data_IF_514683560795
#
_entry.id   IF_514683560795
#
_cell.length_a   1.000
_cell.length_b   1.000
_cell.length_c   1.000
_cell.angle_alpha   90.00
_cell.angle_beta   90.00
_cell.angle_gamma   90.00
#
_symmetry.space_group_name_H-M   'P 1'
#
loop_
_entity.id
_entity.type
_entity.pdbx_description
1 polymer ?
#
# COMPACT_ATOMS: atom_id res chain seq x y z
N UNK A 1 -59.88 80.00 16.41
CA UNK A 1 -58.58 79.79 15.08
C UNK A 1 -59.05 78.55 14.04
N UNK A 2 -59.60 78.80 13.35
CA UNK A 2 -59.40 77.41 12.13
C UNK A 2 -60.59 76.52 12.12
N UNK A 3 -61.55 76.82 11.15
CA UNK A 3 -62.28 76.19 10.27
C UNK A 3 -61.37 74.82 9.70
N UNK A 4 -61.23 73.58 9.18
CA UNK A 4 -62.79 73.02 8.91
C UNK A 4 -63.23 71.74 8.36
N UNK A 5 -64.22 70.97 8.21
CA UNK A 5 -64.31 69.95 7.29
C UNK A 5 -63.93 68.64 8.41
N UNK A 6 -65.24 67.58 8.56
CA UNK A 6 -65.43 65.88 8.02
C UNK A 6 -65.79 66.05 6.53
N UNK A 7 -66.04 64.95 6.04
CA UNK A 7 -66.35 63.53 6.20
C UNK A 7 -65.93 62.34 5.38
N UNK A 8 -65.98 60.94 5.91
CA UNK A 8 -66.36 60.40 5.27
C UNK A 8 -65.25 59.27 4.20
N UNK A 9 -64.85 57.95 3.98
CA UNK A 9 -66.11 56.94 4.03
C UNK A 9 -65.62 55.72 4.18
N UNK A 10 -66.31 54.68 4.75
CA UNK A 10 -66.24 53.19 4.16
C UNK A 10 -65.87 51.95 4.48
N UNK A 11 -66.10 51.70 5.95
CA UNK A 11 -65.84 50.04 6.11
C UNK A 11 -65.95 49.13 5.07
N UNK A 12 -65.12 48.63 4.31
CA UNK A 12 -65.37 47.79 3.49
C UNK A 12 -64.60 46.80 3.35
N UNK A 13 -65.32 45.48 4.40
CA UNK A 13 -64.73 43.98 4.31
C UNK A 13 -64.52 43.74 3.04
N UNK A 14 -63.22 43.64 3.11
CA UNK A 14 -62.35 42.28 1.95
C UNK A 14 -61.57 41.44 2.55
N UNK A 15 -62.44 39.80 3.13
CA UNK A 15 -61.90 39.09 3.26
C UNK A 15 -60.98 38.19 1.96
N UNK A 16 -59.52 38.12 2.68
CA UNK A 16 -58.81 37.53 1.89
C UNK A 16 -59.02 36.11 1.68
N UNK A 17 -59.95 36.13 0.36
CA UNK A 17 -59.82 34.35 -0.40
C UNK A 17 -58.00 33.80 -0.50
N UNK A 18 -57.70 33.01 0.31
CA UNK A 18 -56.58 32.29 0.01
C UNK A 18 -56.97 30.91 -1.24
N UNK A 19 -57.41 31.16 -2.65
CA UNK A 19 -58.01 30.36 -3.37
C UNK A 19 -56.69 30.03 -3.62
N UNK A 20 -56.35 28.57 -3.41
CA UNK A 20 -55.56 27.27 -4.38
C UNK A 20 -55.92 27.30 -5.58
N UNK A 21 -55.70 28.21 -6.77
CA UNK A 21 -56.33 27.94 -8.13
C UNK A 21 -55.38 26.86 -8.55
N UNK A 22 -55.90 25.82 -8.33
CA UNK A 22 -55.54 24.57 -8.68
C UNK A 22 -55.60 24.36 -10.47
N UNK A 23 -54.99 24.68 -11.17
CA UNK A 23 -55.53 24.26 -12.40
C UNK A 23 -56.63 23.65 -13.00
N UNK A 24 -58.28 23.52 -12.85
CA UNK A 24 -59.47 23.53 -14.09
C UNK A 24 -58.94 23.72 -14.81
N UNK A 25 -58.96 22.98 -16.11
CA UNK A 25 -59.22 23.36 -17.55
C UNK A 25 -60.16 23.80 -17.78
N UNK A 26 -60.68 25.11 -17.24
CA UNK A 26 -62.05 25.79 -18.10
C UNK A 26 -62.15 26.25 -19.49
N UNK A 27 -62.93 25.87 -20.24
CA UNK A 27 -63.31 25.75 -21.12
C UNK A 27 -63.34 27.53 -21.20
N UNK A 28 -62.66 28.32 -22.20
CA UNK A 28 -62.40 29.49 -23.31
C UNK A 28 -63.85 29.50 -23.40
N UNK A 29 -64.70 30.61 -23.36
CA UNK A 29 -65.83 31.29 -23.90
C UNK A 29 -66.35 31.31 -25.28
N UNK A 30 -64.68 30.94 -26.04
CA UNK A 30 -65.08 31.30 -27.33
C UNK A 30 -63.98 30.09 -28.04
N UNK A 31 -63.54 29.05 -27.41
CA UNK A 31 -63.13 28.09 -28.16
C UNK A 31 -62.00 27.74 -28.74
N UNK A 32 -61.10 29.11 -28.46
CA UNK A 32 -59.80 29.28 -29.01
C UNK A 32 -58.87 28.42 -27.61
N UNK A 33 -57.49 27.97 -28.69
CA UNK A 33 -56.54 27.70 -28.03
C UNK A 33 -55.55 28.37 -27.35
N UNK A 34 -55.46 29.71 -26.83
CA UNK A 34 -54.39 30.78 -26.55
C UNK A 34 -53.68 29.43 -25.12
N UNK A 35 -52.79 29.12 -25.64
CA UNK A 35 -51.60 28.69 -24.75
C UNK A 35 -50.91 29.89 -23.45
N UNK A 36 -51.27 29.30 -22.48
CA UNK A 36 -51.01 30.99 -21.62
C UNK A 36 -49.68 29.62 -21.49
N UNK A 37 -48.49 30.70 -21.36
CA UNK A 37 -47.35 30.02 -20.99
C UNK A 37 -47.13 30.76 -19.43
N UNK A 38 -46.89 29.92 -18.83
CA UNK A 38 -47.03 30.27 -17.11
C UNK A 38 -45.43 30.69 -16.96
N UNK A 39 -44.88 30.25 -17.55
CA UNK A 39 -43.27 30.97 -17.24
C UNK A 39 -42.60 31.76 -18.53
N UNK A 40 -41.44 32.76 -18.18
CA UNK A 40 -41.20 33.11 -19.12
C UNK A 40 -40.28 32.72 -20.36
N UNK A 41 -39.99 33.10 -21.54
CA UNK A 41 -39.00 32.22 -22.15
C UNK A 41 -37.95 32.50 -22.29
N UNK A 42 -36.84 30.92 -21.83
CA UNK A 42 -35.93 30.83 -21.25
C UNK A 42 -35.78 29.72 -20.80
N UNK A 43 -36.77 29.42 -19.98
CA UNK A 43 -36.73 28.45 -18.54
C UNK A 43 -35.91 27.13 -19.06
N UNK A 44 -35.76 26.89 -19.85
CA UNK A 44 -34.80 25.85 -20.74
C UNK A 44 -33.69 26.26 -21.10
N UNK A 45 -32.96 27.38 -21.07
CA UNK A 45 -32.13 28.39 -22.12
C UNK A 45 -31.20 28.29 -20.57
N UNK A 46 -29.87 27.30 -20.69
CA UNK A 46 -29.10 27.33 -19.33
C UNK A 46 -28.52 28.96 -19.38
N UNK A 47 -28.36 29.60 -20.26
CA UNK A 47 -27.60 31.04 -20.73
C UNK A 47 -28.46 32.11 -20.31
N UNK A 48 -29.93 31.92 -20.10
CA UNK A 48 -30.85 33.02 -19.80
C UNK A 48 -31.13 33.24 -18.31
N UNK A 49 -31.04 34.46 -18.09
CA UNK A 49 -31.69 35.09 -16.41
C UNK A 49 -32.98 34.06 -15.91
N UNK A 50 -33.81 33.91 -17.16
CA UNK A 50 -34.98 33.12 -16.80
C UNK A 50 -34.92 31.73 -16.61
N UNK A 51 -33.61 30.86 -16.64
CA UNK A 51 -33.06 29.59 -16.61
C UNK A 51 -33.83 29.01 -15.26
N UNK A 52 -34.33 27.65 -15.43
CA UNK A 52 -34.93 27.05 -14.22
C UNK A 52 -34.27 26.84 -12.87
N UNK A 53 -32.81 26.70 -12.93
CA UNK A 53 -32.20 26.15 -11.94
C UNK A 53 -31.84 28.01 -11.38
N UNK A 54 -32.08 29.11 -11.52
CA UNK A 54 -32.08 30.40 -11.42
C UNK A 54 -33.66 30.62 -10.67
N UNK A 55 -34.44 29.70 -11.18
CA UNK A 55 -35.56 30.19 -10.30
C UNK A 55 -35.81 29.84 -9.18
N UNK A 56 -35.81 28.57 -9.55
CA UNK A 56 -35.11 27.11 -8.63
C UNK A 56 -34.43 28.09 -7.32
N UNK A 57 -33.34 28.75 -7.40
CA UNK A 57 -32.27 29.46 -6.12
C UNK A 57 -33.56 30.62 -5.81
N UNK A 58 -34.25 31.55 -6.76
CA UNK A 58 -35.09 32.17 -6.14
C UNK A 58 -37.14 31.67 -5.00
N UNK A 59 -36.99 30.20 -5.60
CA UNK A 59 -37.65 29.71 -5.21
C UNK A 59 -37.09 29.06 -3.89
N UNK A 60 -35.80 29.32 -3.05
CA UNK A 60 -35.19 28.79 -2.19
C UNK A 60 -35.30 27.02 -2.22
N UNK A 61 -34.93 26.80 -3.56
CA UNK A 61 -35.19 25.72 -3.65
C UNK A 61 -36.61 25.02 -3.55
N UNK A 62 -37.30 25.03 -3.31
CA UNK A 62 -38.56 24.62 -3.31
C UNK A 62 -39.93 24.12 -4.32
N UNK A 63 -38.91 22.93 -4.52
CA UNK A 63 -39.53 22.22 -5.85
C UNK A 63 -40.97 22.22 -5.40
N UNK A 64 -41.84 21.95 -4.96
CA UNK A 64 -43.09 21.54 -4.26
C UNK A 64 -43.83 22.32 -5.42
N UNK A 65 -43.77 23.71 -5.29
CA UNK A 65 -44.40 24.94 -6.34
C UNK A 65 -43.93 24.18 -7.77
N UNK A 66 -43.03 23.67 -8.11
CA UNK A 66 -42.76 22.81 -9.67
C UNK A 66 -43.86 21.78 -9.24
N UNK A 67 -44.15 20.84 -8.33
CA UNK A 67 -44.50 19.60 -8.37
C UNK A 67 -46.02 19.87 -8.50
N UNK A 68 -46.82 20.88 -8.39
CA UNK A 68 -47.82 21.36 -8.33
C UNK A 68 -48.96 21.57 -9.97
N UNK A 69 -47.52 21.66 -10.50
CA UNK A 69 -48.10 21.75 -12.12
C UNK A 69 -47.79 20.40 -12.75
N UNK A 70 -46.66 20.15 -12.21
CA UNK A 70 -45.26 18.90 -13.07
C UNK A 70 -45.73 17.53 -12.49
N UNK A 71 -46.44 17.23 -11.41
CA UNK A 71 -46.47 16.16 -10.73
C UNK A 71 -45.21 15.78 -9.43
N UNK A 72 -45.64 15.21 -8.61
CA UNK A 72 -44.79 15.22 -7.22
C UNK A 72 -43.98 14.01 -8.39
N UNK A 73 -43.73 13.23 -8.96
CA UNK A 73 -43.17 12.60 -9.90
C UNK A 73 -42.14 13.47 -10.70
N UNK A 74 -42.64 14.77 -11.11
CA UNK A 74 -41.99 15.38 -12.16
C UNK A 74 -42.60 14.78 -13.46
N UNK A 75 -43.11 13.94 -14.07
CA UNK A 75 -43.76 13.04 -15.36
C UNK A 75 -44.42 14.17 -16.01
N UNK A 76 -44.57 15.08 -16.06
CA UNK A 76 -45.53 16.65 -16.44
C UNK A 76 -47.30 16.69 -16.00
N UNK A 77 -47.93 15.92 -14.99
CA UNK A 77 -48.69 16.33 -14.63
C UNK A 77 -49.93 16.83 -15.13
N UNK A 78 -50.54 17.81 -14.26
CA UNK A 78 -51.70 18.77 -15.23
C UNK A 78 -51.16 19.86 -16.91
N UNK A 79 -49.18 20.17 -16.53
CA UNK A 79 -48.91 20.97 -17.48
C UNK A 79 -48.53 20.41 -18.42
N UNK A 80 -48.81 19.32 -18.54
CA UNK A 80 -47.92 17.99 -19.69
C UNK A 80 -46.39 18.28 -20.21
N UNK A 81 -45.95 18.43 -19.37
CA UNK A 81 -44.02 18.74 -19.48
C UNK A 81 -43.42 18.23 -18.76
N UNK A 82 -43.03 16.98 -19.14
CA UNK A 82 -41.55 16.21 -17.97
C UNK A 82 -40.34 16.88 -18.33
N UNK A 83 -40.17 16.65 -16.78
CA UNK A 83 -38.42 17.45 -16.48
C UNK A 83 -37.35 15.86 -16.43
N UNK A 84 -38.15 14.64 -16.39
CA UNK A 84 -37.56 13.38 -17.20
C UNK A 84 -36.86 13.30 -18.09
N UNK A 85 -37.18 14.27 -19.28
CA UNK A 85 -36.91 14.25 -20.54
C UNK A 85 -35.30 14.79 -20.75
N UNK A 86 -34.91 15.51 -19.74
CA UNK A 86 -33.55 15.64 -19.68
C UNK A 86 -32.66 15.81 -18.04
N UNK A 87 -33.65 15.29 -16.76
CA UNK A 87 -33.35 14.89 -16.06
C UNK A 87 -33.89 13.13 -16.08
N UNK A 88 -32.84 12.22 -16.17
CA UNK A 88 -34.00 11.31 -16.32
C UNK A 88 -33.64 10.15 -14.76
N UNK A 89 -33.01 11.05 -13.83
CA UNK A 89 -32.97 10.40 -12.53
C UNK A 89 -33.96 11.18 -11.86
N UNK A 90 -34.84 12.01 -12.27
CA UNK A 90 -35.33 13.12 -11.60
C UNK A 90 -35.02 14.67 -11.37
N UNK A 91 -35.25 15.62 -11.05
CA UNK A 91 -34.40 16.95 -10.96
C UNK A 91 -34.41 16.75 -9.45
N UNK A 92 -34.33 16.13 -8.68
CA UNK A 92 -34.47 16.24 -6.82
C UNK A 92 -33.15 15.07 -6.79
N UNK A 93 -32.80 14.23 -7.80
CA UNK A 93 -31.98 12.78 -7.73
C UNK A 93 -30.44 13.58 -7.31
N UNK A 94 -29.57 12.82 -6.62
CA UNK A 94 -28.21 13.57 -6.52
C UNK A 94 -27.39 13.37 -7.71
N UNK A 95 -27.53 12.61 -8.55
CA UNK A 95 -26.71 12.58 -10.03
C UNK A 95 -27.20 13.77 -10.65
N UNK A 96 -28.32 14.60 -10.58
CA UNK A 96 -29.06 14.98 -11.50
C UNK A 96 -28.05 16.90 -10.85
N UNK A 97 -28.04 16.62 -9.86
CA UNK A 97 -26.79 17.89 -9.24
C UNK A 97 -25.48 17.65 -9.42
N UNK A 98 -25.06 16.43 -8.82
CA UNK A 98 -23.47 16.34 -8.99
C UNK A 98 -22.79 15.26 -9.89
N UNK A 99 -23.52 15.24 -11.13
CA UNK A 99 -23.43 14.28 -12.00
C UNK A 99 -22.41 12.78 -11.55
N UNK A 100 -21.20 12.81 -12.60
CA UNK A 100 -20.33 11.50 -11.85
C UNK A 100 -19.60 12.39 -10.56
N UNK A 101 -19.71 13.51 -9.79
CA UNK A 101 -18.79 13.51 -8.77
C UNK A 101 -17.70 15.11 -8.95
N UNK A 102 -17.02 15.75 -7.98
CA UNK A 102 -16.21 16.63 -8.19
C UNK A 102 -14.86 16.11 -8.57
N UNK A 103 -14.45 16.70 -10.27
CA UNK A 103 -13.40 16.30 -10.83
C UNK A 103 -11.97 17.14 -10.67
N UNK A 104 -12.36 18.31 -9.42
CA UNK A 104 -10.98 19.63 -9.46
C UNK A 104 -10.49 19.16 -8.49
N UNK A 105 -9.54 19.70 -8.37
CA UNK A 105 -8.49 20.19 -7.21
C UNK A 105 -8.03 18.31 -6.94
N UNK A 106 -7.57 18.06 -5.25
CA UNK A 106 -7.16 16.68 -5.19
C UNK A 106 -8.37 15.87 -5.12
N UNK A 107 -9.47 15.81 -5.87
CA UNK A 107 -10.96 14.95 -5.80
C UNK A 107 -10.92 13.84 -6.87
N UNK A 108 -9.78 14.46 -7.75
CA UNK A 108 -9.51 13.52 -8.85
C UNK A 108 -8.87 12.15 -8.14
N UNK A 109 -7.03 12.67 -7.32
CA UNK A 109 -6.27 11.29 -6.54
C UNK A 109 -7.01 10.64 -5.30
N UNK A 110 -7.88 11.21 -4.49
CA UNK A 110 -9.08 10.64 -3.68
C UNK A 110 -9.69 9.93 -4.15
N UNK A 111 -10.43 10.33 -5.11
CA UNK A 111 -11.65 9.40 -5.96
C UNK A 111 -11.11 8.51 -6.82
N UNK A 112 -10.14 8.69 -7.26
CA UNK A 112 -10.20 7.68 -9.15
C UNK A 112 -9.00 6.87 -8.51
N UNK A 113 -7.96 7.68 -7.95
CA UNK A 113 -6.55 6.69 -7.57
C UNK A 113 -6.96 5.99 -6.16
N UNK A 114 -6.93 6.89 -5.29
CA UNK A 114 -6.97 6.48 -3.38
C UNK A 114 -8.36 5.50 -3.47
N UNK A 115 -9.17 5.49 -4.51
CA UNK A 115 -10.99 5.07 -4.20
C UNK A 115 -11.15 5.12 -2.67
N UNK A 116 -11.24 6.21 -2.26
CA UNK A 116 -11.91 6.76 -1.18
C UNK A 116 -13.30 6.69 -1.24
N UNK A 117 -14.27 6.72 -0.47
CA UNK A 117 -15.69 7.04 -0.18
C UNK A 117 -15.59 8.34 -0.05
N UNK A 118 -16.71 9.26 -0.63
CA UNK A 118 -17.01 10.56 -0.30
C UNK A 118 -17.15 10.57 1.48
N UNK A 119 -18.24 9.70 2.08
CA UNK A 119 -18.00 9.87 3.55
C UNK A 119 -16.78 9.75 4.39
N UNK A 120 -15.86 9.46 3.77
CA UNK A 120 -14.15 9.71 4.44
C UNK A 120 -13.87 10.78 4.72
N UNK A 121 -15.03 12.32 3.68
CA UNK A 121 -13.92 13.19 3.67
C UNK A 121 -15.27 14.56 4.04
N UNK A 122 -16.26 13.86 3.54
CA UNK A 122 -17.68 14.60 3.58
C UNK A 122 -18.90 13.87 4.13
N UNK A 123 -20.15 14.60 4.62
CA UNK A 123 -21.12 13.98 4.98
C UNK A 123 -22.02 13.54 3.95
N UNK A 124 -22.29 12.70 3.28
CA UNK A 124 -23.01 12.45 1.93
C UNK A 124 -24.82 12.24 2.80
N UNK A 125 -25.50 13.16 2.17
CA UNK A 125 -27.07 13.60 3.05
C UNK A 125 -27.53 12.18 2.15
N UNK A 126 -28.88 11.79 2.73
CA UNK A 126 -29.55 10.83 2.07
C UNK A 126 -30.62 11.31 1.38
N UNK A 127 -30.91 12.30 1.79
CA UNK A 127 -31.66 13.61 0.37
C UNK A 127 -31.09 14.71 0.40
N UNK A 128 -31.98 15.41 -0.84
CA UNK A 128 -30.67 16.66 -1.63
C UNK A 128 -31.24 17.92 -0.48
N UNK A 129 -32.32 17.61 0.38
CA UNK A 129 -33.06 18.83 1.16
C UNK A 129 -32.15 18.63 2.65
N UNK A 130 -31.47 17.55 2.95
CA UNK A 130 -31.21 17.51 4.23
C UNK A 130 -30.45 18.67 4.79
N UNK A 131 -30.65 18.76 6.26
CA UNK A 131 -30.11 20.36 7.18
C UNK A 131 -28.39 20.23 6.83
N UNK A 132 -27.74 21.47 6.64
CA UNK A 132 -26.50 21.67 6.25
C UNK A 132 -25.89 21.32 5.12
N UNK A 133 -26.76 20.35 3.81
CA UNK A 133 -26.17 20.53 2.89
C UNK A 133 -26.54 21.41 2.04
N UNK A 134 -27.67 21.82 1.33
CA UNK A 134 -28.17 23.17 0.41
C UNK A 134 -29.11 24.16 1.82
N UNK A 135 -29.92 23.72 2.53
CA UNK A 135 -30.69 24.68 3.20
C UNK A 135 -29.89 24.20 4.75
N UNK A 136 -30.13 25.56 5.33
CA UNK A 136 -30.52 25.29 6.83
C UNK A 136 -31.65 26.13 7.42
N UNK A 137 -32.08 25.38 8.01
CA UNK A 137 -33.08 26.47 9.16
C UNK A 137 -34.06 25.88 8.18
N UNK A 138 -34.25 25.75 6.85
CA UNK A 138 -35.12 25.51 5.58
C UNK A 138 -34.60 26.56 4.51
N UNK A 139 -33.51 27.52 4.65
CA UNK A 139 -33.21 28.78 4.31
C UNK A 139 -31.81 28.21 3.08
N UNK A 140 -32.44 28.42 1.77
CA UNK A 140 -30.62 28.14 0.93
C UNK A 140 -29.54 28.77 1.63
N UNK A 141 -28.48 27.82 1.31
CA UNK A 141 -27.05 27.94 1.89
C UNK A 141 -25.77 28.18 0.68
N UNK A 142 -25.02 29.09 0.52
CA UNK A 142 -24.16 28.70 -0.13
C UNK A 142 -22.80 28.59 0.31
N UNK A 143 -22.58 27.41 1.13
CA UNK A 143 -21.54 27.00 1.55
C UNK A 143 -20.95 25.92 1.24
N UNK A 144 -19.95 26.02 0.79
CA UNK A 144 -18.96 24.66 0.03
C UNK A 144 -19.43 23.51 1.65
N UNK A 145 -19.44 22.34 1.23
CA UNK A 145 -19.60 21.15 2.26
C UNK A 145 -18.76 21.24 2.73
N UNK A 146 -19.56 21.21 4.19
CA UNK A 146 -18.06 20.78 4.98
C UNK A 146 -16.92 19.75 5.11
N UNK A 147 -15.98 19.98 5.08
CA UNK A 147 -15.03 18.97 5.71
C UNK A 147 -15.16 18.31 6.99
N UNK A 148 -15.12 16.98 6.50
CA UNK A 148 -15.41 16.04 7.59
C UNK A 148 -14.28 14.86 7.69
N UNK A 149 -13.37 14.36 8.83
CA UNK A 149 -12.43 13.20 8.30
C UNK A 149 -13.25 12.30 9.01
N UNK A 150 -13.27 10.90 8.40
CA UNK A 150 -13.41 9.53 8.77
C UNK A 150 -12.53 9.03 9.43
N UNK A 151 -12.79 7.77 9.76
CA UNK A 151 -11.88 6.78 11.00
C UNK A 151 -10.52 6.68 9.93
N UNK A 152 -10.40 6.37 8.83
CA UNK A 152 -9.41 6.64 8.19
C UNK A 152 -8.27 7.26 8.32
N UNK A 153 -8.75 8.79 7.80
CA UNK A 153 -7.63 10.41 8.35
C UNK A 153 -7.39 10.43 9.80
N UNK A 154 -8.60 9.76 10.91
CA UNK A 154 -8.69 9.54 11.82
C UNK A 154 -7.46 8.77 12.47
N UNK A 155 -6.92 7.94 11.63
CA UNK A 155 -6.22 6.44 12.05
C UNK A 155 -4.70 7.82 12.76
N UNK A 156 -4.06 6.64 13.49
CA UNK A 156 -2.89 7.24 14.64
C UNK A 156 -2.24 6.19 14.97
N UNK A 157 -0.80 5.32 14.95
CA UNK A 157 -0.40 4.41 15.35
C UNK A 157 0.24 4.76 17.09
N UNK A 158 0.80 5.91 16.98
CA UNK A 158 1.13 6.28 18.24
C UNK A 158 0.30 7.30 19.04
N UNK A 159 -0.55 7.20 19.83
CA UNK A 159 -1.35 8.47 20.63
C UNK A 159 -0.62 9.81 20.87
N UNK A 160 0.90 9.60 21.12
CA UNK A 160 1.84 10.44 21.44
C UNK A 160 1.74 11.64 20.29
N UNK A 161 1.85 10.90 18.65
CA UNK A 161 1.91 11.56 17.65
C UNK A 161 1.12 12.65 17.23
N UNK A 162 -0.05 11.94 17.96
CA UNK A 162 -0.99 13.16 17.09
C UNK A 162 -2.05 14.29 18.30
N UNK A 163 -1.72 15.72 18.11
CA UNK A 163 -2.05 16.79 18.87
C UNK A 163 -3.37 16.94 18.77
N UNK A 164 -4.31 16.73 18.22
CA UNK A 164 -5.48 16.88 18.05
C UNK A 164 -6.10 16.33 16.99
N UNK A 165 -7.17 16.53 16.39
CA UNK A 165 -8.18 15.81 15.55
C UNK A 165 -7.81 16.18 14.55
N UNK A 166 -8.21 15.48 12.73
CA UNK A 166 -7.44 15.88 11.47
C UNK A 166 -8.48 16.83 11.44
N UNK A 167 -7.90 18.13 10.86
CA UNK A 167 -8.20 19.45 10.30
C UNK A 167 -8.32 19.84 8.93
N UNK A 168 -9.04 20.30 8.43
CA UNK A 168 -9.04 21.05 7.05
C UNK A 168 -9.13 22.58 7.41
N UNK A 169 -8.12 23.37 7.33
CA UNK A 169 -8.52 24.85 7.82
C UNK A 169 -7.67 25.51 5.91
N UNK A 170 -8.46 26.73 5.48
CA UNK A 170 -7.63 27.40 4.95
C UNK A 170 -7.24 26.54 3.37
N UNK A 171 -7.97 25.57 3.00
CA UNK A 171 -7.09 25.01 2.07
C UNK A 171 -5.90 24.13 3.04
N UNK A 172 -5.35 23.86 3.76
CA UNK A 172 -4.97 22.60 4.19
C UNK A 172 -5.57 22.01 5.26
N UNK A 173 -4.64 20.57 4.91
CA UNK A 173 -5.09 19.53 5.19
C UNK A 173 -3.93 19.43 6.66
N UNK A 174 -4.30 19.19 8.29
CA UNK A 174 -3.12 18.72 9.14
C UNK A 174 -3.72 17.91 9.74
N UNK A 175 -2.92 17.07 10.63
CA UNK A 175 -3.37 15.87 11.71
C UNK A 175 -3.83 14.53 10.97
N UNK A 176 -3.84 15.03 9.52
CA UNK A 176 -4.37 13.60 8.94
C UNK A 176 -3.22 12.34 8.52
N UNK A 177 -3.58 11.32 9.11
CA UNK A 177 -2.87 10.05 9.06
C UNK A 177 -2.13 10.02 7.32
N UNK A 178 -3.21 9.83 6.33
CA UNK A 178 -2.57 9.61 5.04
C UNK A 178 -1.40 10.94 4.56
N UNK A 179 -1.31 11.87 5.47
CA UNK A 179 -0.45 12.66 4.41
C UNK A 179 0.60 12.43 5.76
N UNK A 180 0.52 11.52 6.79
CA UNK A 180 1.93 11.57 7.49
C UNK A 180 2.19 12.20 8.61
N UNK A 181 1.33 12.96 8.82
CA UNK A 181 1.55 14.72 9.59
C UNK A 181 1.66 14.33 11.57
N UNK A 182 0.67 12.66 11.43
CA UNK A 182 1.02 11.95 12.72
C UNK A 182 1.98 10.29 12.53
N UNK A 183 2.38 10.15 12.26
CA UNK A 183 3.46 9.50 12.21
C UNK A 183 4.65 9.76 12.22
N UNK A 184 5.18 9.06 13.75
CA UNK A 184 6.16 8.87 14.29
C UNK A 184 7.35 9.04 13.97
N UNK A 185 7.76 8.69 12.40
CA UNK A 185 9.08 9.15 11.89
C UNK A 185 8.91 10.29 11.01
N UNK A 186 9.25 11.35 11.02
CA UNK A 186 9.34 12.76 10.75
C UNK A 186 10.31 12.58 9.43
N UNK A 187 10.01 12.91 8.39
CA UNK A 187 10.83 13.03 7.00
C UNK A 187 9.68 13.10 5.49
N UNK A 188 8.18 13.18 5.81
CA UNK A 188 7.70 12.98 4.73
C UNK A 188 7.36 14.54 3.96
N UNK A 189 7.62 14.24 2.93
CA UNK A 189 7.44 16.03 2.48
C UNK A 189 6.25 16.47 2.50
N UNK A 190 5.20 15.60 2.53
CA UNK A 190 3.47 16.50 2.09
C UNK A 190 3.17 15.96 3.59
N UNK A 191 3.05 16.54 4.47
CA UNK A 191 2.56 16.21 6.41
C UNK A 191 1.37 17.26 5.96
N UNK A 192 1.55 18.13 5.54
CA UNK A 192 0.29 19.51 5.54
C UNK A 192 0.21 20.18 4.37
N UNK A 193 -0.03 19.09 3.30
CA UNK A 193 -0.79 19.66 1.40
C UNK A 193 -1.92 20.67 1.41
N UNK A 194 -1.48 21.05 0.78
CA UNK A 194 -2.65 22.27 0.50
C UNK A 194 -3.72 21.19 -0.86
N UNK A 195 -4.77 21.71 -0.36
CA UNK A 195 -6.09 20.83 -1.35
C UNK A 195 -5.83 21.30 -2.81
N UNK A 196 -5.40 22.43 -2.84
CA UNK A 196 -5.63 22.95 -4.54
C UNK A 196 -3.71 22.92 -4.97
N UNK A 197 -2.96 22.03 -4.24
CA UNK A 197 -1.49 21.89 -4.76
C UNK A 197 -1.77 20.50 -6.18
N UNK A 198 -1.55 20.28 -7.39
CA UNK A 198 -1.02 19.85 -8.07
C UNK A 198 0.20 18.92 -7.45
N UNK A 199 0.23 17.90 -6.58
CA UNK A 199 1.12 17.42 -6.06
C UNK A 199 1.06 15.89 -6.99
N UNK A 200 2.27 15.89 -7.70
CA UNK A 200 2.48 14.34 -7.93
C UNK A 200 2.51 13.25 -7.43
N UNK A 201 1.52 12.12 -8.06
CA UNK A 201 1.48 10.81 -7.26
C UNK A 201 2.64 10.07 -7.27
N UNK A 202 3.46 9.65 -5.53
CA UNK A 202 3.70 8.05 -5.72
C UNK A 202 4.73 7.87 -5.14
N UNK A 203 5.51 9.30 -4.15
CA UNK A 203 6.80 8.71 -3.74
C UNK A 203 6.87 8.42 -2.14
N UNK A 204 7.25 7.03 -1.98
CA UNK A 204 6.91 6.74 -0.19
C UNK A 204 7.50 7.88 0.62
N UNK A 205 8.87 8.83 0.11
CA UNK A 205 9.57 9.71 0.88
C UNK A 205 7.98 10.87 0.98
N UNK A 206 7.42 10.77 0.81
CA UNK A 206 5.86 11.57 1.11
C UNK A 206 5.81 12.03 1.87
N UNK A 207 5.10 10.86 2.71
CA UNK A 207 4.10 10.47 4.01
C UNK A 207 5.40 10.67 5.68
N UNK A 208 6.97 9.58 5.18
CA UNK A 208 7.82 9.60 6.13
C UNK A 208 8.57 9.72 5.50
N UNK A 209 10.34 9.42 6.37
CA UNK A 209 11.49 8.93 5.64
C UNK A 209 11.20 8.07 5.01
N UNK A 210 12.31 7.79 3.64
CA UNK A 210 12.66 7.03 2.91
C UNK A 210 13.35 6.54 2.81
N UNK A 211 14.44 5.60 3.05
CA UNK A 211 14.15 4.43 4.30
C UNK A 211 13.77 5.16 5.59
N UNK A 212 13.28 4.71 6.41
CA UNK A 212 12.98 5.30 8.14
C UNK A 212 14.69 4.78 8.67
N UNK A 213 14.73 6.03 9.36
CA UNK A 213 15.80 6.16 10.64
C UNK A 213 16.26 5.03 10.92
N UNK A 214 15.24 3.49 10.91
CA UNK A 214 15.84 1.72 11.15
C UNK A 214 16.90 1.22 10.39
N UNK A 215 16.73 1.61 9.19
CA UNK A 215 17.52 1.38 7.92
C UNK A 215 19.23 1.95 7.55
N UNK A 216 19.64 1.29 7.38
CA UNK A 216 21.13 1.93 6.46
C UNK A 216 21.25 1.71 5.04
N UNK A 217 20.16 0.92 4.50
CA UNK A 217 20.03 1.03 3.22
C UNK A 217 18.38 1.36 2.52
N UNK A 218 18.68 1.51 1.09
CA UNK A 218 17.81 2.58 0.59
C UNK A 218 17.12 1.14 -0.98
N UNK A 219 17.35 0.04 -0.55
CA UNK A 219 17.30 -1.18 -1.73
C UNK A 219 15.80 -1.59 -1.19
N UNK A 220 14.88 -0.97 -1.45
CA UNK A 220 13.69 -1.52 -0.67
C UNK A 220 12.98 -2.94 -1.08
N UNK A 221 13.21 -3.12 -2.69
CA UNK A 221 12.36 -4.36 -3.99
C UNK A 221 13.05 -5.27 -2.55
N UNK A 222 14.17 -5.28 -2.26
CA UNK A 222 15.04 -6.55 -1.87
C UNK A 222 14.08 -6.88 -0.65
N UNK A 223 13.36 -5.95 0.08
CA UNK A 223 12.70 -6.96 1.59
C UNK A 223 11.52 -6.46 1.54
N UNK A 224 11.01 -5.60 0.53
CA UNK A 224 9.40 -5.32 0.76
C UNK A 224 9.03 -5.78 -0.13
N UNK A 225 7.63 -6.21 -0.76
CA UNK A 225 7.08 -7.12 -2.10
C UNK A 225 6.56 -6.00 -2.44
N UNK A 226 6.43 -5.54 -4.16
CA UNK A 226 5.83 -4.66 -4.36
C UNK A 226 3.94 -4.61 -4.42
N UNK A 227 3.82 -3.21 -4.28
CA UNK A 227 1.83 -3.26 -4.06
C UNK A 227 1.70 -3.38 -2.65
N UNK A 228 2.30 -3.49 -1.52
CA UNK A 228 2.30 -3.34 0.21
C UNK A 228 1.36 -1.64 -0.20
N UNK A 229 0.13 -1.74 0.27
CA UNK A 229 -0.33 -0.23 0.47
C UNK A 229 0.07 -0.18 2.14
N UNK A 230 0.94 0.55 2.70
CA UNK A 230 1.18 0.99 4.19
C UNK A 230 0.14 2.11 4.73
N UNK A 231 -0.69 2.24 3.86
CA UNK A 231 -1.85 3.30 4.51
C UNK A 231 -2.80 2.56 5.23
N UNK A 232 -2.32 0.63 5.09
CA UNK A 232 -3.45 0.60 6.11
C UNK A 232 -2.16 0.64 7.77
N UNK A 233 -1.83 0.54 7.67
CA UNK A 233 -0.66 0.69 9.25
C UNK A 233 0.04 -0.57 8.89
N UNK A 234 0.14 -1.22 8.42
CA UNK A 234 0.78 -2.64 7.99
C UNK A 234 2.18 -2.48 7.41
N UNK A 235 3.22 -3.00 7.55
CA UNK A 235 4.16 -2.91 6.97
C UNK A 235 4.40 -4.42 6.28
N UNK A 236 4.35 -4.49 5.36
CA UNK A 236 4.54 -6.09 4.84
C UNK A 236 5.91 -6.04 4.60
N UNK A 237 7.01 -7.39 5.19
CA UNK A 237 8.11 -7.65 5.17
C UNK A 237 8.56 -8.53 4.63
N UNK A 238 9.50 -8.91 3.57
CA UNK A 238 9.64 -10.44 3.08
C UNK A 238 8.76 -10.56 2.53
N UNK A 239 9.02 -11.70 0.91
CA UNK A 239 8.36 -12.31 0.32
C UNK A 239 7.88 -13.53 0.49
N UNK A 240 8.12 -14.48 1.99
CA UNK A 240 7.40 -15.18 2.50
C UNK A 240 8.02 -14.85 4.19
N UNK A 241 7.58 -15.53 5.12
CA UNK A 241 8.37 -15.36 6.33
C UNK A 241 9.34 -16.17 6.78
N UNK A 242 10.03 -15.57 7.67
CA UNK A 242 11.21 -15.87 8.07
C UNK A 242 12.59 -15.45 7.38
N UNK A 243 13.62 -16.07 7.59
CA UNK A 243 14.85 -15.57 7.25
C UNK A 243 15.15 -15.37 5.36
N UNK A 244 13.86 -16.51 4.78
CA UNK A 244 13.94 -16.57 3.74
C UNK A 244 13.20 -15.68 2.86
N UNK A 245 12.63 -14.54 3.27
CA UNK A 245 11.64 -13.27 3.20
C UNK A 245 12.57 -12.78 2.13
N UNK A 246 14.28 -12.56 2.68
CA UNK A 246 14.71 -11.55 2.38
C UNK A 246 15.75 -12.14 1.78
N UNK A 247 16.39 -13.14 1.76
CA UNK A 247 18.06 -13.58 1.44
C UNK A 247 17.64 -15.03 1.22
N UNK A 248 18.89 -15.91 0.42
CA UNK A 248 18.19 -17.12 0.40
C UNK A 248 17.13 -17.48 -1.04
N UNK A 249 16.31 -18.25 -0.44
CA UNK A 249 15.10 -19.12 -1.51
C UNK A 249 13.83 -19.63 -0.81
N UNK A 250 13.34 -20.60 -1.27
CA UNK A 250 12.21 -21.43 -0.51
C UNK A 250 12.59 -22.38 -0.03
N UNK A 251 13.89 -23.32 -0.02
CA UNK A 251 14.70 -23.98 0.58
C UNK A 251 15.50 -24.12 1.41
N UNK A 252 16.23 -22.75 1.76
CA UNK A 252 16.97 -22.45 2.57
C UNK A 252 17.08 -21.16 2.68
N UNK A 253 17.31 -20.30 3.58
CA UNK A 253 17.31 -18.32 3.76
C UNK A 253 19.24 -18.69 3.67
N UNK A 254 20.34 -19.77 3.71
CA UNK A 254 21.23 -20.31 3.29
C UNK A 254 21.50 -19.62 1.81
N UNK A 255 22.34 -18.19 0.93
CA UNK A 255 21.90 -17.55 0.02
C UNK A 255 22.16 -18.73 -1.42
N UNK A 256 21.32 -19.14 -2.01
CA UNK A 256 21.38 -18.78 -3.65
C UNK A 256 22.08 -17.95 -4.46
N UNK A 257 20.52 -16.78 -3.69
CA UNK A 257 20.70 -15.57 -4.04
C UNK A 257 21.03 -14.51 -2.62
N UNK A 258 21.95 -13.60 -3.05
CA UNK A 258 22.36 -12.49 -1.73
C UNK A 258 20.92 -11.41 -2.07
N UNK A 259 21.58 -10.65 -1.19
CA UNK A 259 20.56 -9.09 -1.02
C UNK A 259 20.56 -8.18 -2.33
N UNK A 260 21.87 -9.02 -3.25
CA UNK A 260 22.14 -8.27 -4.20
C UNK A 260 21.52 -8.84 -5.72
N UNK A 261 20.56 -10.11 -5.64
CA UNK A 261 20.37 -11.07 -6.24
C UNK A 261 21.21 -11.61 -7.15
N UNK A 262 22.46 -11.42 -6.48
CA UNK A 262 23.21 -12.48 -7.27
C UNK A 262 23.12 -13.87 -6.90
N UNK A 263 22.96 -15.39 -8.09
CA UNK A 263 22.90 -16.31 -8.17
C UNK A 263 23.99 -17.53 -7.48
N UNK A 264 24.74 -16.69 -8.62
CA UNK A 264 26.34 -17.65 -8.87
C UNK A 264 27.57 -17.79 -7.58
N UNK A 265 27.77 -18.77 -7.14
CA UNK A 265 28.99 -18.96 -6.23
C UNK A 265 29.97 -18.38 -6.46
N UNK A 266 30.36 -17.70 -7.51
CA UNK A 266 31.40 -16.49 -7.85
C UNK A 266 31.04 -15.44 -7.38
N UNK A 267 29.73 -15.04 -6.77
CA UNK A 267 29.32 -13.95 -5.97
C UNK A 267 30.05 -13.98 -4.61
N UNK A 268 30.38 -13.29 -3.69
CA UNK A 268 31.03 -13.14 -2.10
C UNK A 268 29.65 -13.66 -1.36
N UNK A 269 28.58 -12.35 -1.62
CA UNK A 269 27.34 -12.68 -0.96
C UNK A 269 26.74 -14.06 -1.23
N UNK A 270 26.77 -15.03 -2.16
CA UNK A 270 26.41 -16.45 -2.18
C UNK A 270 27.15 -17.35 -1.82
N UNK A 271 28.93 -17.74 -2.71
CA UNK A 271 29.36 -18.22 -2.24
C UNK A 271 29.60 -19.88 -1.72
N UNK A 272 29.88 -20.36 -0.84
CA UNK A 272 29.89 -21.58 -0.43
C UNK A 272 28.86 -22.12 0.90
N UNK A 273 27.84 -21.16 0.74
CA UNK A 273 26.91 -21.06 1.98
C UNK A 273 26.12 -22.58 1.63
N UNK A 274 25.67 -23.16 0.77
CA UNK A 274 24.64 -24.48 0.64
C UNK A 274 25.70 -25.26 0.39
N UNK A 275 27.10 -25.02 0.02
CA UNK A 275 27.81 -26.37 0.69
C UNK A 275 28.24 -26.63 2.51
N UNK A 276 28.34 -25.75 2.94
CA UNK A 276 28.43 -25.62 4.56
C UNK A 276 27.03 -25.95 5.01
N UNK A 277 26.00 -25.16 4.74
CA UNK A 277 24.64 -25.65 5.30
C UNK A 277 23.59 -26.84 5.35
N UNK A 278 23.63 -27.00 4.00
CA UNK A 278 23.29 -28.18 3.39
C UNK A 278 24.16 -29.56 3.30
N UNK A 279 25.63 -29.47 3.85
CA UNK A 279 26.51 -30.14 3.86
C UNK A 279 26.74 -31.87 2.74
N UNK A 280 26.46 -31.26 1.51
CA UNK A 280 26.24 -32.13 0.61
C UNK A 280 27.05 -33.42 0.55
N UNK A 281 27.86 -33.13 0.75
CA UNK A 281 29.34 -34.30 0.78
C UNK A 281 29.38 -34.93 2.48
N UNK A 282 28.53 -34.76 3.04
CA UNK A 282 28.51 -35.53 3.78
C UNK A 282 29.82 -35.36 5.17
N UNK A 283 30.61 -35.28 4.88
CA UNK A 283 31.88 -35.56 5.87
C UNK A 283 31.62 -34.54 7.13
N UNK A 284 31.01 -33.93 6.99
CA UNK A 284 30.67 -33.27 8.75
C UNK A 284 28.88 -32.92 8.45
N UNK A 285 27.86 -33.11 9.28
CA UNK A 285 27.17 -32.70 8.95
C UNK A 285 26.48 -31.04 9.10
N UNK A 286 25.29 -30.74 8.37
CA UNK A 286 24.92 -29.52 8.53
C UNK A 286 26.00 -28.11 9.97
N UNK A 287 26.03 -27.35 9.02
CA UNK A 287 27.04 -25.85 9.82
C UNK A 287 25.81 -24.88 10.71
N UNK A 288 25.75 -24.84 11.42
CA UNK A 288 24.66 -23.31 11.82
C UNK A 288 25.36 -22.11 11.34
N UNK A 289 24.33 -21.38 11.19
CA UNK A 289 24.47 -20.15 10.82
C UNK A 289 25.34 -19.36 11.85
N UNK A 290 25.31 -19.93 13.08
CA UNK A 290 25.98 -19.09 14.51
C UNK A 290 27.25 -18.91 14.49
N UNK A 291 27.66 -20.35 13.41
CA UNK A 291 29.34 -20.46 13.72
C UNK A 291 29.96 -19.53 13.05
N UNK A 292 29.14 -19.22 11.88
CA UNK A 292 29.89 -17.66 10.95
C UNK A 292 29.49 -16.53 11.26
N UNK A 293 27.94 -16.35 11.71
CA UNK A 293 27.83 -14.80 11.75
C UNK A 293 26.88 -14.75 13.23
N UNK A 294 26.59 -13.08 13.52
CA UNK A 294 25.93 -13.20 14.78
C UNK A 294 24.30 -13.54 13.87
N UNK A 295 23.57 -14.21 14.44
CA UNK A 295 22.39 -14.51 13.94
C UNK A 295 21.25 -13.13 14.72
N UNK A 296 20.78 -12.37 13.91
CA UNK A 296 19.59 -11.82 14.40
C UNK A 296 18.39 -12.72 14.69
N UNK A 297 17.62 -12.45 15.94
CA UNK A 297 16.32 -13.29 16.48
C UNK A 297 15.27 -12.09 15.96
N UNK A 298 15.36 -11.14 15.86
CA UNK A 298 14.18 -10.40 15.02
C UNK A 298 14.98 -9.38 14.29
N UNK A 299 14.05 -8.80 13.13
CA UNK A 299 14.81 -8.30 11.89
C UNK A 299 15.25 -6.55 12.17
N UNK A 300 14.30 -6.38 13.33
CA UNK A 300 15.32 -5.19 13.72
C UNK A 300 16.68 -4.70 14.99
N UNK A 301 16.63 -6.24 15.29
CA UNK A 301 18.22 -6.48 16.01
C UNK A 301 19.31 -5.68 15.43
N UNK A 302 20.27 -5.35 16.70
CA UNK A 302 21.67 -4.48 16.18
C UNK A 302 22.09 -5.47 14.98
N UNK A 303 22.72 -4.52 14.30
CA UNK A 303 23.73 -5.46 13.75
C UNK A 303 22.88 -5.48 12.75
N UNK A 304 21.54 -5.91 12.36
CA UNK A 304 20.92 -6.06 10.80
C UNK A 304 20.56 -5.30 9.71
N UNK A 305 19.21 -4.80 9.77
CA UNK A 305 18.85 -4.06 8.57
C UNK A 305 19.68 -2.71 9.16
N UNK A 306 19.96 -2.00 10.26
CA UNK A 306 20.82 -1.03 11.26
C UNK A 306 21.70 0.15 10.59
N UNK A 307 22.49 -1.46 9.90
CA UNK A 307 23.82 -1.47 9.26
C UNK A 307 23.95 -1.45 8.03
N UNK A 308 24.82 -0.81 7.76
CA UNK A 308 25.34 -1.18 5.59
C UNK A 308 25.49 -2.80 5.70
N UNK A 309 25.73 -3.77 4.87
CA UNK A 309 26.44 -4.68 4.00
C UNK A 309 27.47 -4.65 3.92
N UNK A 310 28.50 -5.52 4.40
CA UNK A 310 27.51 -6.95 4.61
C UNK A 310 27.67 -7.42 6.14
N UNK A 311 26.60 -8.38 5.77
CA UNK A 311 26.35 -9.54 7.22
C UNK A 311 28.57 -9.57 7.81
N UNK A 312 28.26 -9.47 9.49
CA UNK A 312 29.51 -9.56 10.33
C UNK A 312 29.78 -10.85 10.07
N UNK A 313 31.36 -11.58 9.90
CA UNK A 313 31.86 -12.89 9.96
C UNK A 313 32.67 -12.66 11.34
N UNK A 314 31.86 -13.60 12.30
CA UNK A 314 33.15 -14.12 13.63
C UNK A 314 34.19 -13.64 13.22
N UNK A 315 34.70 -13.00 14.22
CA UNK A 315 36.67 -12.46 14.20
C UNK A 315 37.62 -13.61 14.16
N UNK A 316 36.73 -14.95 15.14
CA UNK A 316 37.52 -16.06 15.14
C UNK A 316 37.51 -17.03 13.81
N UNK A 317 36.87 -16.83 12.82
CA UNK A 317 37.20 -17.67 11.67
C UNK A 317 37.93 -17.10 10.65
N UNK A 318 38.87 -15.79 11.43
CA UNK A 318 39.85 -14.46 10.65
C UNK A 318 39.70 -14.50 8.98
N UNK A 319 38.43 -14.43 8.68
CA UNK A 319 37.80 -14.26 7.39
C UNK A 319 38.44 -13.02 6.47
N UNK A 320 38.98 -13.30 5.67
CA UNK A 320 39.65 -12.27 4.65
C UNK A 320 38.96 -11.58 3.30
N UNK A 321 38.13 -11.07 3.32
CA UNK A 321 36.90 -10.57 1.98
C UNK A 321 37.63 -10.29 1.10
N UNK A 322 38.86 -9.71 1.03
CA UNK A 322 39.56 -9.46 -0.13
C UNK A 322 40.18 -11.12 -1.09
N UNK A 323 40.37 -11.65 -0.14
CA UNK A 323 40.46 -13.29 -0.16
C UNK A 323 39.89 -14.19 -0.93
N UNK A 324 38.68 -13.86 0.22
CA UNK A 324 37.11 -14.78 0.46
C UNK A 324 37.98 -15.95 0.98
N UNK A 325 38.78 -15.89 1.64
CA UNK A 325 39.40 -17.31 2.37
C UNK A 325 38.92 -17.18 4.18
N UNK A 326 39.42 -18.11 4.64
CA UNK A 326 39.16 -18.50 6.09
C UNK A 326 40.83 -18.92 6.59
N UNK A 327 41.38 -17.97 7.51
CA UNK A 327 42.70 -18.19 7.82
C UNK A 327 42.68 -19.48 9.11
N UNK A 328 41.85 -19.45 10.21
CA UNK A 328 41.51 -20.36 11.39
C UNK A 328 40.34 -20.82 10.82
N UNK A 329 39.87 -21.35 9.79
CA UNK A 329 38.77 -22.41 9.92
C UNK A 329 39.25 -23.49 10.11
N UNK A 330 38.88 -24.21 11.71
CA UNK A 330 39.07 -25.34 11.96
C UNK A 330 38.87 -26.46 10.90
N UNK A 331 37.97 -26.73 10.02
CA UNK A 331 36.90 -27.11 9.37
C UNK A 331 38.21 -27.26 8.26
N UNK A 332 38.65 -26.89 7.53
CA UNK A 332 39.56 -27.02 6.06
C UNK A 332 41.18 -26.55 6.49
N UNK A 333 41.73 -26.63 7.90
CA UNK A 333 43.01 -26.80 7.67
C UNK A 333 44.02 -26.05 6.95
N UNK A 334 45.36 -26.31 6.40
CA UNK A 334 45.91 -25.84 5.49
C UNK A 334 45.32 -25.88 3.85
N UNK A 335 44.05 -26.36 3.73
CA UNK A 335 43.82 -26.13 2.59
C UNK A 335 42.95 -24.89 1.85
N UNK A 336 42.75 -23.87 2.76
CA UNK A 336 42.24 -22.68 2.75
C UNK A 336 41.60 -22.41 1.91
N UNK A 337 40.46 -22.72 1.72
CA UNK A 337 39.60 -23.13 0.10
C UNK A 337 39.12 -21.69 -0.14
N UNK A 338 38.80 -21.01 -1.26
CA UNK A 338 38.26 -19.54 -1.59
C UNK A 338 36.96 -20.25 -1.64
N UNK A 339 36.41 -19.46 -0.72
CA UNK A 339 34.47 -18.99 -0.66
C UNK A 339 33.59 -18.97 -1.88
N UNK A 340 34.39 -18.63 -2.92
CA UNK A 340 33.46 -18.11 -4.02
C UNK A 340 34.03 -18.80 -5.02
N UNK A 341 34.73 -20.04 -4.94
CA UNK A 341 35.14 -21.05 -5.77
C UNK A 341 34.17 -22.16 -5.70
N UNK A 342 34.09 -22.84 -6.90
CA UNK A 342 33.60 -24.38 -6.92
C UNK A 342 34.61 -25.71 -7.03
N UNK A 343 34.31 -26.23 -6.03
CA UNK A 343 35.64 -27.64 -6.17
C UNK A 343 35.47 -28.39 -4.56
N UNK A 344 34.72 -29.49 -4.71
CA UNK A 344 34.89 -30.02 -3.44
C UNK A 344 36.26 -30.76 -2.66
N UNK A 345 36.15 -30.81 -1.83
CA UNK A 345 36.95 -31.84 -0.93
C UNK A 345 37.66 -33.21 -1.92
N UNK A 346 38.76 -33.06 -2.20
CA UNK A 346 39.09 -34.50 -2.87
C UNK A 346 40.16 -35.10 -1.96
N UNK A 347 40.66 -35.90 -1.75
CA UNK A 347 41.86 -36.66 -1.57
C UNK A 347 43.10 -35.63 -1.36
N UNK A 348 43.50 -35.64 -0.03
CA UNK A 348 44.57 -34.59 -0.51
C UNK A 348 44.86 -32.85 0.21
N UNK A 349 43.08 -32.52 0.14
CA UNK A 349 42.76 -31.37 0.37
C UNK A 349 42.95 -31.37 1.85
N UNK A 350 42.72 -31.79 2.58
CA UNK A 350 42.37 -31.86 4.14
C UNK A 350 44.03 -32.03 5.29
N UNK A 351 44.62 -33.38 4.67
CA UNK A 351 45.84 -33.82 4.73
C UNK A 351 46.50 -34.60 3.37
N UNK A 352 47.63 -34.59 3.52
CA UNK A 352 49.15 -35.63 2.63
C UNK A 352 48.26 -36.49 1.85
N UNK A 353 48.52 -36.80 1.08
CA UNK A 353 47.35 -38.45 0.23
C UNK A 353 48.37 -38.51 -1.27
N UNK A 354 49.06 -39.94 -1.09
CA UNK A 354 48.83 -40.95 -0.19
C UNK A 354 49.88 -40.86 1.26
N UNK A 355 49.45 -41.58 2.12
CA UNK A 355 50.88 -41.58 3.08
C UNK A 355 52.03 -41.72 2.93
N UNK A 356 53.24 -41.55 3.89
CA UNK A 356 54.44 -41.42 3.83
C UNK A 356 54.90 -43.12 4.02
N UNK A 357 54.25 -44.17 3.85
CA UNK A 357 54.06 -45.62 4.11
C UNK A 357 55.17 -46.30 2.78
N UNK A 358 55.83 -47.34 3.54
CA UNK A 358 56.71 -48.38 2.27
C UNK A 358 55.75 -48.89 1.21
N UNK A 359 54.26 -48.96 1.53
CA UNK A 359 52.78 -49.07 0.39
C UNK A 359 52.62 -48.14 -0.13
N UNK A 360 52.95 -47.28 0.07
CA UNK A 360 52.47 -45.78 -0.81
C UNK A 360 53.81 -45.44 -2.03
N UNK A 361 53.11 -44.91 -3.05
CA UNK A 361 53.76 -44.32 -3.92
C UNK A 361 52.99 -43.41 -4.51
N UNK A 362 53.94 -42.26 -4.74
CA UNK A 362 53.66 -40.43 -4.79
C UNK A 362 53.25 -40.78 -6.54
N UNK A 363 53.53 -42.05 -7.41
CA UNK A 363 53.33 -42.39 -8.60
C UNK A 363 51.47 -42.75 -8.79
N UNK A 364 50.85 -43.01 -7.20
CA UNK A 364 49.56 -43.80 -7.34
C UNK A 364 48.46 -43.34 -7.86
N UNK A 365 47.63 -43.50 -8.71
CA UNK A 365 46.40 -42.66 -8.75
C UNK A 365 45.57 -42.69 -8.41
N UNK A 366 44.03 -41.76 -7.89
CA UNK A 366 42.83 -41.50 -7.13
C UNK A 366 42.14 -43.02 -7.93
N UNK A 367 42.02 -43.58 -8.75
CA UNK A 367 41.59 -44.97 -8.99
C UNK A 367 42.29 -46.21 -8.46
N UNK A 368 43.27 -46.08 -8.51
CA UNK A 368 44.18 -47.13 -7.75
C UNK A 368 43.87 -47.36 -6.28
N UNK A 369 43.92 -46.51 -5.58
CA UNK A 369 42.94 -46.35 -3.71
C UNK A 369 42.28 -47.50 -3.54
N UNK A 370 41.18 -47.44 -4.42
CA UNK A 370 39.75 -48.50 -4.55
C UNK A 370 40.56 -49.94 -4.78
N UNK A 371 41.31 -50.56 -5.06
CA UNK A 371 42.16 -51.95 -5.21
C UNK A 371 42.44 -51.94 -3.53
N UNK A 372 43.05 -51.05 -2.82
CA UNK A 372 43.69 -51.41 -1.70
C UNK A 372 42.68 -51.15 -0.65
N UNK A 373 41.43 -50.24 -0.95
CA UNK A 373 40.95 -49.07 -0.01
C UNK A 373 39.33 -49.33 -0.21
N UNK A 374 38.82 -50.42 -0.83
CA UNK A 374 37.35 -50.36 -1.28
C UNK A 374 36.23 -50.00 -0.52
N UNK A 375 36.37 -49.86 1.05
CA UNK A 375 35.61 -49.99 2.03
C UNK A 375 35.62 -47.82 1.99
N UNK A 376 36.62 -47.38 1.77
CA UNK A 376 37.23 -46.06 1.72
C UNK A 376 36.16 -45.00 0.95
N UNK A 377 37.00 -45.59 -0.73
CA UNK A 377 36.65 -44.45 -1.47
C UNK A 377 36.39 -46.02 -2.68
N UNK A 378 35.12 -44.95 -3.43
CA UNK A 378 34.79 -45.86 -4.40
C UNK A 378 35.62 -45.25 -5.41
N UNK A 379 34.92 -46.26 -6.55
CA UNK A 379 36.14 -46.14 -8.44
C UNK A 379 35.92 -44.50 -8.83
N UNK A 380 34.75 -43.49 -8.82
CA UNK A 380 35.16 -42.03 -9.36
C UNK A 380 36.37 -41.65 -8.46
N UNK A 381 36.60 -42.15 -7.13
CA UNK A 381 37.74 -41.56 -5.84
C UNK A 381 37.01 -40.87 -4.97
N UNK A 382 35.68 -41.00 -4.56
CA UNK A 382 35.20 -40.11 -3.90
C UNK A 382 34.88 -41.13 -2.31
N UNK A 383 34.92 -40.66 -1.22
CA UNK A 383 34.77 -40.89 -0.02
C UNK A 383 33.32 -41.99 0.07
N UNK A 384 33.47 -43.31 0.56
CA UNK A 384 32.51 -44.52 0.87
C UNK A 384 31.71 -43.69 2.06
N UNK A 385 30.60 -43.54 2.18
CA UNK A 385 29.70 -43.12 3.34
C UNK A 385 28.73 -44.44 3.54
N UNK A 386 28.65 -44.90 4.51
CA UNK A 386 27.74 -46.27 5.35
C UNK A 386 26.97 -45.84 6.04
N UNK A 387 25.36 -45.83 6.33
CA UNK A 387 24.49 -45.88 7.46
C UNK A 387 24.88 -46.19 8.64
N UNK A 388 24.98 -45.43 9.40
CA UNK A 388 25.09 -46.64 11.15
C UNK A 388 23.94 -46.80 11.67
N UNK A 389 24.35 -47.38 12.55
CA UNK A 389 22.90 -48.13 13.25
C UNK A 389 21.45 -47.11 13.92
N UNK A 390 22.51 -45.45 13.89
CA UNK A 390 21.81 -44.42 14.26
C UNK A 390 21.37 -43.73 13.11
N UNK A 391 21.20 -43.84 11.93
CA UNK A 391 20.95 -43.58 10.49
C UNK A 391 22.34 -42.62 10.67
N UNK A 392 22.88 -42.22 11.35
CA UNK A 392 23.77 -41.09 11.11
C UNK A 392 24.94 -42.29 10.32
N UNK A 393 25.56 -41.51 8.91
CA UNK A 393 26.79 -41.76 7.71
C UNK A 393 27.64 -41.03 8.38
N UNK A 394 28.92 -42.57 8.24
CA UNK A 394 29.90 -43.49 8.82
C UNK A 394 30.90 -43.66 7.56
N UNK A 395 32.02 -43.04 7.34
CA UNK A 395 33.24 -43.69 6.71
C UNK A 395 34.25 -44.41 7.54
N UNK A 396 35.14 -45.34 6.80
CA UNK A 396 35.93 -46.27 7.34
C UNK A 396 37.52 -44.95 7.16
N UNK A 397 37.12 -43.67 6.54
CA UNK A 397 38.01 -42.78 6.67
C UNK A 397 38.34 -41.64 7.50
N UNK A 398 36.77 -41.47 8.39
CA UNK A 398 36.53 -40.93 9.14
C UNK A 398 36.51 -41.39 10.46
N UNK A 399 36.37 -42.41 11.25
CA UNK A 399 36.74 -43.57 12.32
C UNK A 399 38.31 -43.41 12.57
N UNK A 400 39.10 -42.76 12.20
CA UNK A 400 40.28 -42.85 12.65
C UNK A 400 41.04 -43.84 12.50
N UNK A 401 40.60 -45.31 11.84
CA UNK A 401 41.30 -45.82 11.84
C UNK A 401 41.81 -46.24 10.38
N UNK A 402 43.10 -47.00 9.69
CA UNK A 402 43.60 -46.83 8.50
C UNK A 402 42.85 -48.63 8.00
N UNK A 403 42.09 -48.42 7.08
CA UNK A 403 41.28 -49.80 6.33
C UNK A 403 42.05 -50.14 5.27
N UNK A 404 42.83 -51.15 5.35
CA UNK A 404 43.48 -52.06 4.14
C UNK A 404 43.04 -53.21 4.30
N UNK A 405 42.96 -53.84 2.84
CA UNK A 405 42.36 -54.95 2.50
C UNK A 405 43.65 -56.13 2.53
#
# INVERSE_FOLDING_TARGET
>A
MRWVIAPCAAAGLWAALALGACSDVRPQPDGGTTTVSVHPAGILDSKSEDFHVRELVRRNWNFSVCAGCHGDDFTGGTAKVSCLTCHSAGPTACITCHGAGPTSNAHVVHREVAGLACGECHVVPATWNAEGHILSGGVAIQTPPRVTFGTRAGFTLDPGDRPGPPLFHDGRCSNVYCHGDVLHAAGGTATEPRWDDPAPAGACDRCHGAPPPSHAQDHCETCHPPGAPHIDGTVQVGRVPGCSGCHGDATSPAPPGDLSGNTLITAIGVGAHRAHIEAPSRLRGPVPCSACHQVPTQIGDAGHIDSPPPAEVNTELRWDRSTATCATALCHLAGRPVWTQTGGLVCGSCHGVPPTTPSHSPAMTLASCTGCHPRTIDATGMIILTPGPDGVLSSTHINGVVDVH
#
